data_IF_676652543524
#
_entry.id   IF_676652543524
#
_cell.length_a   1.000
_cell.length_b   1.000
_cell.length_c   1.000
_cell.angle_alpha   90.00
_cell.angle_beta   90.00
_cell.angle_gamma   90.00
#
_symmetry.space_group_name_H-M   'P 1'
#
loop_
_entity.id
_entity.type
_entity.pdbx_description
1 polymer ?
#
# COMPACT_ATOMS: atom_id res chain seq x y z
N UNK A 1 -39.57 47.40 -36.71
CA UNK A 1 -39.14 46.61 -37.46
C UNK A 1 -37.78 46.08 -38.14
N UNK A 2 -37.06 44.99 -37.77
CA UNK A 2 -38.15 43.37 -36.97
C UNK A 2 -36.57 42.72 -37.34
N UNK A 3 -35.69 42.47 -36.60
CA UNK A 3 -35.52 40.67 -35.95
C UNK A 3 -35.59 39.81 -37.04
N UNK A 4 -34.58 40.11 -38.63
CA UNK A 4 -34.02 38.32 -39.18
C UNK A 4 -32.74 38.88 -39.52
N UNK A 5 -31.64 39.98 -39.56
CA UNK A 5 -30.71 39.88 -39.81
C UNK A 5 -29.70 39.57 -38.89
N UNK A 6 -30.05 39.37 -37.64
CA UNK A 6 -29.28 38.30 -36.87
C UNK A 6 -29.24 37.07 -36.37
N UNK A 7 -30.72 36.63 -37.18
CA UNK A 7 -30.54 35.16 -36.71
C UNK A 7 -29.59 34.24 -37.54
N UNK A 8 -29.50 34.71 -38.93
CA UNK A 8 -28.58 33.91 -40.00
C UNK A 8 -27.01 34.03 -39.85
N UNK A 9 -26.46 35.39 -39.21
CA UNK A 9 -25.11 35.21 -39.02
C UNK A 9 -24.51 33.68 -37.80
N UNK A 10 -25.75 33.64 -36.43
CA UNK A 10 -25.08 32.72 -35.34
C UNK A 10 -25.62 31.27 -36.23
N UNK A 11 -26.21 30.67 -36.64
CA UNK A 11 -26.45 29.43 -37.96
C UNK A 11 -25.37 28.86 -38.67
N UNK A 12 -24.61 29.70 -38.59
CA UNK A 12 -22.95 29.22 -39.78
C UNK A 12 -22.20 29.34 -39.13
N UNK A 13 -21.65 29.40 -37.88
CA UNK A 13 -21.20 29.40 -36.38
C UNK A 13 -21.05 28.10 -36.03
N UNK A 14 -22.18 27.20 -35.62
CA UNK A 14 -22.09 26.30 -35.05
C UNK A 14 -22.01 24.80 -35.97
N UNK A 15 -21.73 24.85 -37.22
CA UNK A 15 -22.18 23.50 -38.40
C UNK A 15 -20.44 23.66 -38.70
N UNK A 16 -19.42 24.53 -38.16
CA UNK A 16 -18.16 24.33 -38.57
C UNK A 16 -16.99 23.72 -37.06
N UNK A 17 -17.30 23.22 -36.14
CA UNK A 17 -16.66 22.65 -35.05
C UNK A 17 -16.91 21.46 -34.97
N UNK A 18 -17.59 20.46 -35.86
CA UNK A 18 -17.41 19.08 -35.51
C UNK A 18 -16.78 18.27 -37.15
N UNK A 19 -15.65 18.66 -36.54
CA UNK A 19 -14.81 17.53 -37.31
C UNK A 19 -13.17 18.11 -37.54
N UNK A 20 -12.73 17.97 -35.92
CA UNK A 20 -11.17 17.02 -36.40
C UNK A 20 -10.95 17.47 -34.73
N UNK A 21 -11.72 16.45 -33.54
CA UNK A 21 -10.54 15.78 -32.90
C UNK A 21 -10.25 14.72 -32.75
N UNK A 22 -9.18 14.29 -33.39
CA UNK A 22 -8.47 12.69 -33.05
C UNK A 22 -9.18 12.15 -31.80
N UNK A 23 -9.89 11.14 -31.68
CA UNK A 23 -9.73 10.48 -30.40
C UNK A 23 -8.53 10.33 -29.36
N UNK A 24 -8.70 11.45 -28.50
CA UNK A 24 -7.39 11.33 -27.71
C UNK A 24 -7.71 10.12 -26.92
N UNK A 25 -6.78 8.91 -27.11
CA UNK A 25 -6.51 7.85 -26.19
C UNK A 25 -5.90 8.63 -24.95
N UNK A 26 -6.65 8.62 -23.96
CA UNK A 26 -6.18 8.89 -22.43
C UNK A 26 -5.54 7.19 -22.47
N UNK A 27 -4.27 7.21 -22.85
CA UNK A 27 -3.52 6.31 -22.10
C UNK A 27 -3.18 6.93 -21.02
N UNK A 28 -4.44 6.48 -19.50
CA UNK A 28 -3.68 6.44 -18.13
C UNK A 28 -2.51 5.40 -18.41
N UNK A 29 -1.43 5.59 -18.79
CA UNK A 29 -0.22 5.02 -17.97
C UNK A 29 -0.18 5.80 -16.44
N UNK A 30 -1.10 5.24 -15.83
CA UNK A 30 -0.63 5.16 -14.43
C UNK A 30 0.54 4.46 -14.48
N UNK A 31 1.63 4.88 -14.11
CA UNK A 31 2.45 3.85 -13.81
C UNK A 31 1.95 3.42 -12.50
N UNK A 32 1.30 2.23 -12.33
CA UNK A 32 1.26 1.56 -11.22
C UNK A 32 2.55 0.44 -11.01
N UNK A 33 3.44 1.89 -9.67
CA UNK A 33 4.06 1.14 -9.29
C UNK A 33 4.30 -0.34 -8.44
N UNK A 34 3.42 -1.08 -8.76
CA UNK A 34 2.53 -2.50 -8.51
C UNK A 34 2.93 -3.02 -10.41
N UNK A 35 3.13 -3.83 -10.40
CA UNK A 35 3.64 -4.76 -11.65
C UNK A 35 2.29 -5.94 -11.00
N UNK A 36 1.20 -5.82 -12.08
CA UNK A 36 0.47 -7.24 -11.85
C UNK A 36 0.59 -8.40 -12.09
N UNK A 37 2.09 -8.63 -12.19
CA UNK A 37 2.51 -9.69 -12.75
C UNK A 37 3.79 -10.19 -11.27
N UNK A 38 3.25 -9.83 -10.42
CA UNK A 38 4.25 -10.55 -9.23
C UNK A 38 3.58 -12.00 -9.02
N UNK A 39 4.13 -13.22 -9.05
CA UNK A 39 3.18 -14.74 -8.56
C UNK A 39 2.62 -14.21 -7.13
N UNK A 40 1.67 -14.75 -7.18
CA UNK A 40 1.49 -14.82 -5.62
C UNK A 40 2.25 -15.95 -5.12
N UNK A 41 2.95 -14.59 -3.90
CA UNK A 41 3.97 -14.65 -3.25
C UNK A 41 3.36 -15.92 -1.95
N UNK A 42 2.68 -16.84 -2.07
CA UNK A 42 2.33 -18.13 -0.70
C UNK A 42 3.73 -17.80 0.47
N UNK A 43 2.47 -16.64 1.11
CA UNK A 43 3.15 -16.60 2.32
C UNK A 43 2.43 -17.32 4.00
N UNK A 44 3.55 -17.86 4.56
CA UNK A 44 3.60 -18.84 5.21
C UNK A 44 3.18 -17.85 6.25
N UNK A 45 2.68 -18.89 7.32
CA UNK A 45 2.63 -18.84 8.80
C UNK A 45 3.26 -19.39 9.86
N UNK A 46 3.74 -18.25 10.77
CA UNK A 46 4.82 -18.41 11.67
C UNK A 46 5.76 -17.43 11.49
N UNK A 47 6.95 -17.77 12.19
CA UNK A 47 8.15 -16.96 12.44
C UNK A 47 9.22 -17.04 11.32
N UNK A 48 9.54 -16.06 10.74
CA UNK A 48 10.94 -16.46 9.89
C UNK A 48 12.36 -16.54 10.88
N UNK A 49 13.92 -16.80 10.64
CA UNK A 49 14.53 -17.13 11.07
C UNK A 49 15.03 -15.89 12.14
N UNK A 50 15.07 -15.98 13.63
CA UNK A 50 15.89 -15.01 14.34
C UNK A 50 16.83 -14.03 13.89
N UNK A 51 18.21 -14.63 13.24
CA UNK A 51 19.07 -13.98 12.73
C UNK A 51 19.06 -13.46 11.38
N UNK A 52 17.86 -13.24 10.62
CA UNK A 52 17.65 -12.85 9.42
C UNK A 52 16.56 -11.55 10.01
N UNK A 53 15.94 -11.36 11.44
CA UNK A 53 14.61 -10.18 11.04
C UNK A 53 15.72 -9.28 12.83
N UNK A 54 17.23 -9.33 13.02
CA UNK A 54 17.52 -8.93 13.92
C UNK A 54 17.61 -7.71 13.48
N UNK A 55 17.12 -6.43 14.75
CA UNK A 55 17.18 -6.66 16.29
C UNK A 55 15.65 -7.02 16.20
N UNK A 56 14.89 -6.77 14.85
CA UNK A 56 13.32 -7.33 15.54
C UNK A 56 13.02 -8.90 16.49
N UNK A 57 11.85 -9.30 17.26
CA UNK A 57 11.88 -10.58 17.62
C UNK A 57 10.09 -10.89 17.48
N UNK A 58 10.36 -12.44 17.40
CA UNK A 58 9.19 -12.68 16.34
C UNK A 58 8.74 -14.14 17.73
N UNK A 59 7.62 -14.36 18.05
CA UNK A 59 7.12 -15.35 18.52
C UNK A 59 6.06 -15.73 17.92
N UNK A 60 5.50 -17.66 18.16
CA UNK A 60 4.94 -17.94 17.97
C UNK A 60 3.61 -18.20 19.05
N UNK A 61 2.53 -17.94 19.00
CA UNK A 61 1.74 -17.73 20.35
C UNK A 61 0.38 -18.81 19.97
N UNK A 62 0.13 -20.29 20.25
CA UNK A 62 -0.80 -20.68 20.21
C UNK A 62 -1.97 -19.80 20.83
N UNK A 63 -3.49 -20.12 19.92
CA UNK A 63 -4.65 -19.47 20.28
C UNK A 63 -5.36 -20.27 21.17
N UNK A 64 -5.56 -19.69 22.25
CA UNK A 64 -6.52 -20.56 23.11
C UNK A 64 -7.84 -21.22 23.12
N UNK A 65 -8.68 -20.53 21.93
CA UNK A 65 -9.72 -20.24 21.84
C UNK A 65 -10.08 -21.32 20.01
N UNK A 66 -9.47 -22.06 19.54
CA UNK A 66 -9.17 -23.00 18.62
C UNK A 66 -10.67 -23.74 18.81
N UNK A 67 -12.25 -23.10 18.92
CA UNK A 67 -13.04 -24.11 18.95
C UNK A 67 -13.17 -24.92 18.18
N UNK A 68 -12.45 -25.78 16.93
CA UNK A 68 -12.57 -26.85 16.10
C UNK A 68 -11.19 -27.58 16.69
N UNK A 69 -10.64 -27.66 17.56
CA UNK A 69 -9.37 -28.30 17.44
C UNK A 69 -8.50 -28.60 16.72
N UNK A 70 -8.12 -27.65 15.62
CA UNK A 70 -6.97 -27.29 15.23
C UNK A 70 -6.16 -25.86 15.90
N UNK A 71 -5.48 -26.26 16.52
CA UNK A 71 -4.78 -25.06 17.11
C UNK A 71 -3.86 -23.88 15.74
N UNK A 72 -4.78 -22.91 15.87
CA UNK A 72 -4.20 -21.45 15.45
C UNK A 72 -3.15 -20.66 16.00
N UNK A 73 -2.01 -20.77 15.13
CA UNK A 73 -1.04 -19.91 15.70
C UNK A 73 -1.00 -18.61 15.28
N UNK A 74 -0.49 -17.48 16.60
CA UNK A 74 -0.31 -16.02 16.15
C UNK A 74 0.83 -16.18 16.19
N UNK A 75 1.10 -15.16 15.03
CA UNK A 75 2.68 -14.60 14.93
C UNK A 75 3.12 -13.08 15.74
N UNK A 76 3.19 -13.26 16.42
CA UNK A 76 3.31 -11.88 16.85
C UNK A 76 5.15 -10.83 16.75
N UNK A 77 5.18 -9.86 15.82
CA UNK A 77 6.49 -8.89 15.56
C UNK A 77 6.62 -7.98 16.31
N UNK A 78 8.37 -7.97 17.23
CA UNK A 78 8.39 -6.71 17.82
C UNK A 78 9.65 -6.31 17.15
N UNK A 79 9.47 -5.24 16.80
CA UNK A 79 10.65 -4.15 16.41
C UNK A 79 10.78 -3.17 17.49
N UNK A 80 11.92 -2.91 18.33
CA UNK A 80 12.29 -1.53 19.22
C UNK A 80 13.80 -1.43 19.01
N UNK A 81 13.07 0.27 19.09
CA UNK A 81 14.36 1.35 19.32
C UNK A 81 15.40 1.06 17.78
N UNK A 82 14.34 0.77 17.06
CA UNK A 82 15.88 0.54 15.99
C UNK A 82 15.52 2.05 14.64
N UNK A 83 16.80 3.02 15.17
CA UNK A 83 16.86 4.33 14.77
C UNK A 83 17.25 4.32 13.62
N UNK A 84 18.33 3.50 12.81
CA UNK A 84 18.69 3.30 11.57
C UNK A 84 17.86 2.53 10.74
N UNK A 85 17.11 3.46 10.06
CA UNK A 85 16.15 2.50 8.86
C UNK A 85 16.74 1.92 8.04
N UNK A 86 18.01 1.55 7.60
CA UNK A 86 18.16 0.49 6.67
C UNK A 86 18.68 -0.85 7.43
N UNK A 87 18.55 -0.70 8.68
CA UNK A 87 18.29 -1.80 9.58
C UNK A 87 17.54 -2.33 10.02
N UNK A 88 16.26 -1.20 10.11
CA UNK A 88 14.51 -1.88 9.87
C UNK A 88 14.80 -2.43 8.78
N UNK A 89 14.84 -2.01 7.11
CA UNK A 89 14.63 -2.18 6.15
C UNK A 89 15.29 -3.83 5.74
N UNK A 90 16.60 -4.18 6.52
CA UNK A 90 17.22 -5.49 6.44
C UNK A 90 16.02 -6.45 7.31
N UNK A 91 15.56 -5.83 8.54
CA UNK A 91 14.59 -7.12 9.25
C UNK A 91 13.60 -7.39 8.28
N UNK A 92 13.05 -6.27 8.13
CA UNK A 92 11.61 -6.21 7.42
C UNK A 92 11.97 -7.14 5.97
N UNK A 93 12.71 -7.41 5.15
CA UNK A 93 13.25 -7.97 4.31
C UNK A 93 13.77 -9.78 4.77
N UNK A 94 13.67 -10.01 6.14
CA UNK A 94 13.82 -10.93 6.73
C UNK A 94 12.72 -11.83 6.96
N UNK A 95 11.46 -10.54 7.01
CA UNK A 95 9.96 -10.90 7.48
C UNK A 95 9.73 -11.37 6.10
N UNK A 96 9.96 -11.09 4.58
CA UNK A 96 9.28 -11.61 3.21
C UNK A 96 9.17 -12.45 3.40
N UNK A 97 7.79 -13.31 2.86
CA UNK A 97 7.11 -14.35 2.30
C UNK A 97 6.40 -15.05 4.20
N UNK A 98 6.17 -14.25 5.08
CA UNK A 98 5.76 -14.48 6.21
C UNK A 98 4.18 -13.80 6.48
N UNK A 99 3.61 -14.38 7.06
CA UNK A 99 1.92 -13.91 7.54
C UNK A 99 2.46 -12.96 9.25
N UNK A 100 2.20 -12.15 9.38
CA UNK A 100 2.32 -11.27 10.69
C UNK A 100 0.93 -11.17 11.15
N UNK A 101 0.51 -12.07 12.09
CA UNK A 101 -0.41 -11.73 12.98
C UNK A 101 -1.00 -10.26 13.54
N UNK A 102 0.03 -10.19 14.39
CA UNK A 102 0.54 -8.69 15.39
C UNK A 102 1.51 -8.25 14.94
N UNK A 103 1.80 -6.81 14.83
CA UNK A 103 3.06 -6.20 14.62
C UNK A 103 3.08 -4.91 15.54
N UNK A 104 4.34 -4.81 16.13
CA UNK A 104 4.27 -3.70 17.03
C UNK A 104 5.78 -3.10 16.36
N UNK A 105 5.82 -1.86 16.28
CA UNK A 105 7.36 -1.01 16.39
C UNK A 105 7.00 0.44 16.71
N UNK A 106 7.60 0.36 18.22
CA UNK A 106 8.14 1.47 19.05
C UNK A 106 9.28 1.88 18.98
N UNK A 107 9.68 3.02 19.13
CA UNK A 107 11.03 3.93 18.81
C UNK A 107 11.46 3.69 17.95
N UNK A 108 10.79 3.24 16.57
CA UNK A 108 11.94 3.32 15.24
C UNK A 108 11.69 4.34 14.61
N UNK A 109 12.38 5.07 13.73
CA UNK A 109 12.68 5.31 12.47
C UNK A 109 12.25 5.27 11.23
N UNK A 110 10.87 5.20 11.29
CA UNK A 110 10.13 4.57 9.64
C UNK A 110 10.13 5.74 8.66
N UNK A 111 10.92 5.04 7.36
CA UNK A 111 10.99 5.74 5.97
C UNK A 111 9.47 6.74 5.72
N UNK A 112 9.25 7.27 5.23
CA UNK A 112 7.77 8.08 4.75
C UNK A 112 7.05 7.42 4.05
N UNK A 113 6.02 7.03 4.21
CA UNK A 113 4.61 6.18 3.38
C UNK A 113 4.23 6.62 2.22
N UNK A 114 3.44 6.49 1.11
CA UNK A 114 3.86 4.95 0.93
C UNK A 114 5.49 4.36 0.66
N UNK A 115 5.40 3.46 0.83
CA UNK A 115 7.19 2.82 0.92
C UNK A 115 6.73 1.24 0.28
N UNK A 116 8.10 0.57 0.04
CA UNK A 116 8.19 -0.79 0.08
C UNK A 116 8.63 -1.45 1.39
N UNK A 117 8.52 -1.08 2.50
CA UNK A 117 9.01 -1.64 3.38
C UNK A 117 8.15 -2.85 4.08
N UNK A 118 7.14 -3.00 3.81
CA UNK A 118 6.31 -4.35 3.82
C UNK A 118 5.63 -4.56 2.78
N UNK A 119 6.76 -4.90 1.22
CA UNK A 119 6.86 -5.40 0.44
C UNK A 119 6.53 -7.17 0.68
N UNK A 120 6.02 -8.05 0.36
CA UNK A 120 5.66 -9.33 0.31
C UNK A 120 5.56 -9.77 1.78
N UNK A 121 5.04 -8.85 2.83
CA UNK A 121 4.98 -9.47 4.50
C UNK A 121 3.46 -9.00 4.65
N UNK A 122 2.95 -10.22 5.01
CA UNK A 122 1.79 -9.90 5.38
C UNK A 122 1.33 -9.61 6.66
N UNK A 123 0.99 -8.68 6.49
CA UNK A 123 0.34 -8.09 8.17
C UNK A 123 -0.92 -7.95 8.60
N UNK A 124 -1.50 -8.49 8.84
CA UNK A 124 -3.10 -8.35 9.37
C UNK A 124 -3.27 -6.97 10.26
N UNK A 125 -2.21 -7.05 11.23
CA UNK A 125 -2.47 -5.81 12.37
C UNK A 125 -1.14 -4.97 12.84
N UNK A 126 -1.17 -3.46 12.57
CA UNK A 126 0.37 -3.20 13.14
C UNK A 126 -0.08 -2.29 14.24
N UNK A 127 0.57 -2.08 15.18
CA UNK A 127 0.84 -0.87 16.23
C UNK A 127 1.99 -0.01 15.63
N UNK A 128 1.98 1.19 15.77
CA UNK A 128 3.28 2.21 15.60
C UNK A 128 3.21 3.11 17.20
N UNK A 129 4.23 2.73 17.58
CA UNK A 129 4.62 3.22 19.42
C UNK A 129 5.84 4.33 19.39
N UNK A 130 5.24 5.43 19.97
CA UNK A 130 6.68 6.11 20.21
C UNK A 130 7.62 6.54 19.20
N UNK A 131 7.12 6.41 17.88
CA UNK A 131 7.65 6.63 16.44
C UNK A 131 7.22 7.97 15.66
N UNK A 132 8.03 8.46 14.74
CA UNK A 132 7.38 9.17 13.74
C UNK A 132 6.69 8.78 12.55
N UNK A 133 5.88 9.10 12.53
CA UNK A 133 5.83 8.42 10.91
C UNK A 133 5.03 9.57 9.74
N UNK A 134 5.27 9.13 9.05
CA UNK A 134 5.30 10.89 7.74
C UNK A 134 4.88 9.79 6.54
N UNK A 135 3.73 10.69 5.95
CA UNK A 135 2.52 10.27 5.36
C UNK A 135 2.71 10.95 4.17
N UNK A 136 3.00 11.23 2.30
CA UNK A 136 2.92 11.49 2.08
C UNK A 136 1.48 11.63 1.41
N UNK A 137 1.89 12.43 -0.07
CA UNK A 137 0.05 12.81 -0.40
C UNK A 137 0.10 11.66 -1.64
N UNK A 138 0.54 10.94 -2.25
CA UNK A 138 -0.14 9.88 -2.72
C UNK A 138 -0.47 8.66 -2.15
N UNK A 139 -0.22 9.02 -0.38
CA UNK A 139 -0.82 7.53 0.72
C UNK A 139 -2.44 8.20 0.36
N UNK A 140 -2.87 9.16 0.79
CA UNK A 140 -4.03 10.19 0.84
C UNK A 140 -4.68 10.01 -0.40
N UNK A 141 -4.32 9.90 -1.36
CA UNK A 141 -4.68 10.13 -3.17
C UNK A 141 -5.28 8.45 -2.68
N UNK A 142 -4.48 7.44 -2.20
CA UNK A 142 -4.70 6.09 -2.60
C UNK A 142 -5.78 5.38 -1.46
N UNK A 143 -5.51 6.22 -0.35
CA UNK A 143 -6.92 5.70 0.83
C UNK A 143 -8.02 6.78 0.42
N UNK A 144 -8.07 7.68 -0.10
CA UNK A 144 -9.21 8.13 -0.41
C UNK A 144 -9.93 7.64 -1.60
N UNK A 145 -9.67 6.61 -2.70
CA UNK A 145 -10.00 5.71 -3.87
C UNK A 145 -10.38 4.54 -3.43
N UNK A 146 -9.98 4.28 -2.31
CA UNK A 146 -10.56 2.71 -1.76
C UNK A 146 -11.78 3.02 -0.99
N UNK A 147 -12.70 2.65 -1.64
CA UNK A 147 -14.00 2.45 -1.85
C UNK A 147 -14.45 0.95 -1.65
#
# INVERSE_FOLDING_TARGET
MNGITQIVVRTILLAGIVLADPPRLTSMSGTSLFSPLAPPTVLREGCPRKEDIHPCECLEIPKPDSASGEGSIETVAFCKTIRNTQVLQNAMKGMQGHIIDFMVLDSCKLPPFPNGLFFNVGIKWMEILNSTVQLKQNFFECASNCW
#
